data_IF_739210233851
#
_entry.id   IF_739210233851
#
_cell.length_a   1.000
_cell.length_b   1.000
_cell.length_c   1.000
_cell.angle_alpha   90.00
_cell.angle_beta   90.00
_cell.angle_gamma   90.00
#
_symmetry.space_group_name_H-M   'P 1'
#
loop_
_entity.id
_entity.type
_entity.pdbx_description
1 polymer ?
#
# COMPACT_ATOMS: atom_id res chain seq x y z
N UNK A 1 30.86 -40.32 -10.41
CA UNK A 1 30.14 -39.69 -9.44
C UNK A 1 29.74 -38.03 -9.96
N UNK A 2 29.17 -37.62 -10.49
CA UNK A 2 28.45 -36.38 -11.00
C UNK A 2 27.86 -35.83 -10.16
N UNK A 3 28.04 -34.57 -9.47
CA UNK A 3 27.14 -34.23 -8.25
C UNK A 3 26.91 -33.25 -9.16
N UNK A 4 25.46 -33.38 -9.31
CA UNK A 4 24.48 -32.02 -10.04
C UNK A 4 23.93 -30.71 -8.73
N UNK A 5 24.68 -29.93 -9.17
CA UNK A 5 24.54 -28.16 -8.09
C UNK A 5 23.06 -27.94 -8.44
N UNK A 6 22.15 -28.26 -7.70
CA UNK A 6 20.78 -28.00 -8.29
C UNK A 6 20.86 -26.51 -7.69
N UNK A 7 21.02 -25.33 -8.57
CA UNK A 7 20.90 -24.04 -8.09
C UNK A 7 19.02 -23.59 -7.75
N UNK A 8 19.62 -22.78 -6.46
CA UNK A 8 18.22 -22.89 -6.04
C UNK A 8 17.57 -22.05 -6.73
N UNK A 9 15.66 -22.51 -7.24
CA UNK A 9 14.90 -21.53 -8.41
C UNK A 9 15.00 -20.21 -7.55
N UNK A 10 15.18 -19.18 -8.24
CA UNK A 10 14.87 -17.86 -8.34
C UNK A 10 13.74 -17.84 -8.22
N UNK A 11 12.83 -17.63 -6.76
CA UNK A 11 11.00 -17.51 -6.65
C UNK A 11 10.85 -16.22 -8.18
N UNK A 12 9.40 -16.69 -8.75
CA UNK A 12 9.17 -15.88 -9.46
C UNK A 12 8.61 -15.00 -9.14
N UNK A 13 8.82 -13.29 -9.66
CA UNK A 13 8.72 -12.24 -8.61
C UNK A 13 6.98 -12.47 -8.54
N UNK A 14 6.23 -11.92 -7.72
CA UNK A 14 4.99 -11.52 -8.09
C UNK A 14 4.61 -10.64 -8.81
N UNK A 15 3.32 -11.10 -10.00
CA UNK A 15 2.70 -10.73 -10.91
C UNK A 15 1.71 -10.13 -11.02
N UNK A 16 1.52 -8.75 -11.48
CA UNK A 16 0.23 -7.80 -11.34
C UNK A 16 -0.71 -8.84 -11.88
N UNK A 17 -1.85 -8.96 -11.13
CA UNK A 17 -2.98 -9.48 -11.63
C UNK A 17 -3.85 -8.22 -12.91
N UNK A 18 -4.38 -9.19 -13.57
CA UNK A 18 -5.04 -8.14 -14.36
C UNK A 18 -5.73 -7.06 -14.13
N UNK A 19 -6.84 -7.54 -13.03
CA UNK A 19 -7.64 -6.61 -12.39
C UNK A 19 -7.34 -5.54 -11.89
N UNK A 20 -5.90 -5.40 -11.77
CA UNK A 20 -5.20 -4.59 -11.10
C UNK A 20 -4.58 -3.38 -11.90
N UNK A 21 -4.81 -3.76 -13.13
CA UNK A 21 -3.40 -2.98 -14.31
C UNK A 21 -3.90 -1.54 -14.44
N UNK A 22 -4.95 -1.51 -14.60
CA UNK A 22 -5.64 -0.12 -14.91
C UNK A 22 -5.70 0.74 -13.99
N UNK A 23 -6.07 0.05 -12.78
CA UNK A 23 -5.75 1.63 -11.42
C UNK A 23 -5.03 1.77 -11.49
N UNK A 24 -3.77 1.00 -11.32
CA UNK A 24 -2.11 1.20 -11.79
C UNK A 24 -1.53 2.44 -12.38
N UNK A 25 -2.18 2.23 -13.73
CA UNK A 25 -2.14 3.09 -15.00
C UNK A 25 -2.47 4.53 -14.45
N UNK A 26 -3.72 4.44 -13.98
CA UNK A 26 -4.50 5.76 -14.16
C UNK A 26 -4.65 6.48 -12.86
N UNK A 27 -3.36 6.00 -11.93
CA UNK A 27 -3.04 6.05 -10.40
C UNK A 27 -3.01 7.94 -10.49
N UNK A 28 -2.62 8.60 -11.28
CA UNK A 28 -2.54 10.57 -11.01
C UNK A 28 -3.71 10.75 -11.26
N UNK A 29 -4.13 9.90 -12.42
CA UNK A 29 -5.79 10.91 -12.42
C UNK A 29 -6.96 10.42 -11.55
N UNK A 30 -6.45 9.15 -10.43
CA UNK A 30 -7.29 8.85 -9.77
C UNK A 30 -7.07 9.87 -8.59
N UNK A 31 -5.84 10.57 -8.31
CA UNK A 31 -5.19 10.76 -7.42
C UNK A 31 -5.66 12.37 -7.71
N UNK A 32 -5.92 12.86 -8.64
CA UNK A 32 -6.14 13.91 -9.00
C UNK A 32 -7.75 14.39 -8.51
N UNK A 33 -8.42 13.99 -9.14
CA UNK A 33 -9.97 13.41 -8.70
C UNK A 33 -10.25 13.31 -6.89
N UNK A 34 -9.60 12.32 -6.67
CA UNK A 34 -9.56 12.30 -5.39
C UNK A 34 -9.53 13.67 -4.79
N UNK A 35 -8.32 14.03 -4.99
CA UNK A 35 -8.02 15.40 -4.33
C UNK A 35 -8.69 16.57 -4.44
N UNK A 36 -9.05 16.94 -5.85
CA UNK A 36 -10.26 17.77 -5.89
C UNK A 36 -11.33 18.00 -5.05
N UNK A 37 -11.80 16.90 -4.85
CA UNK A 37 -13.01 16.38 -4.10
C UNK A 37 -12.66 16.99 -2.23
N UNK A 38 -11.44 16.16 -2.05
CA UNK A 38 -10.54 16.35 -0.75
C UNK A 38 -10.18 18.11 -0.35
N UNK A 39 -9.97 18.94 -1.29
CA UNK A 39 -9.69 19.96 -1.35
C UNK A 39 -10.77 20.82 -1.34
N UNK A 40 -11.74 20.67 -2.12
CA UNK A 40 -13.39 21.39 -1.73
C UNK A 40 -13.90 20.86 -0.49
N UNK A 41 -13.82 20.18 0.16
CA UNK A 41 -15.39 19.75 1.27
C UNK A 41 -14.26 19.52 2.43
N UNK A 42 -13.16 18.63 2.21
CA UNK A 42 -12.42 17.92 3.44
C UNK A 42 -12.28 19.08 4.62
N UNK A 43 -12.18 18.27 5.93
CA UNK A 43 -12.29 19.23 7.31
C UNK A 43 -10.56 19.78 7.33
N UNK A 44 -10.14 21.14 7.60
CA UNK A 44 -9.21 21.83 7.56
C UNK A 44 -8.23 20.60 8.53
N UNK A 45 -8.18 20.40 9.48
CA UNK A 45 -6.86 19.50 9.91
C UNK A 45 -6.84 18.23 9.41
N UNK A 46 -7.64 17.54 8.66
CA UNK A 46 -7.18 16.53 7.27
C UNK A 46 -6.56 16.60 6.28
N UNK A 47 -7.07 18.15 5.94
CA UNK A 47 -6.32 18.74 4.59
C UNK A 47 -4.90 19.24 4.86
N UNK A 48 -4.54 19.23 6.21
CA UNK A 48 -3.27 19.91 6.84
C UNK A 48 -2.76 18.46 6.78
N UNK A 49 -3.23 17.56 7.32
CA UNK A 49 -2.50 15.85 7.09
C UNK A 49 -1.84 15.42 5.58
N UNK A 50 -3.10 15.25 4.65
CA UNK A 50 -2.91 14.99 3.75
C UNK A 50 -1.90 16.15 2.61
N UNK A 51 -1.75 17.44 3.23
CA UNK A 51 -1.25 18.31 2.51
C UNK A 51 0.81 18.00 3.09
N UNK A 52 0.64 17.01 4.35
CA UNK A 52 1.47 16.39 4.92
C UNK A 52 2.30 15.51 4.59
N UNK A 53 1.20 15.09 4.29
CA UNK A 53 1.59 12.85 3.43
C UNK A 53 1.89 13.23 1.97
N UNK A 54 1.79 14.33 1.32
CA UNK A 54 1.63 14.65 -0.35
C UNK A 54 3.22 15.39 -0.70
N UNK A 55 3.18 16.33 0.58
CA UNK A 55 4.65 17.03 0.35
C UNK A 55 5.87 16.11 0.34
N UNK A 56 6.75 16.61 -0.46
CA UNK A 56 8.20 15.69 -0.80
C UNK A 56 8.27 15.13 -2.50
N UNK A 57 9.21 14.76 -2.89
CA UNK A 57 9.69 13.98 -3.92
C UNK A 57 10.08 12.59 -3.32
N UNK A 58 9.50 11.16 -4.01
CA UNK A 58 10.31 9.82 -3.86
C UNK A 58 12.31 10.36 -4.29
N UNK A 59 12.52 9.50 -2.83
CA UNK A 59 14.19 9.69 -3.12
C UNK A 59 14.67 7.87 -2.69
N UNK A 60 15.84 7.81 -2.43
CA UNK A 60 16.38 6.41 -1.60
C UNK A 60 15.50 5.67 -0.73
N UNK A 61 15.43 4.53 -1.42
CA UNK A 61 14.72 3.07 -0.48
C UNK A 61 15.48 2.99 0.42
N UNK A 62 15.29 3.31 1.70
CA UNK A 62 15.68 2.46 3.08
C UNK A 62 14.64 2.26 3.77
N UNK A 63 13.60 1.46 3.74
CA UNK A 63 12.15 1.42 4.32
C UNK A 63 12.33 0.71 5.47
N UNK A 64 13.15 -0.12 5.55
CA UNK A 64 13.13 -1.26 6.80
C UNK A 64 13.08 -0.64 8.03
N UNK A 65 12.16 -1.33 8.55
CA UNK A 65 12.15 -0.90 10.40
C UNK A 65 10.48 -0.97 10.61
N UNK A 66 10.72 0.09 12.15
CA UNK A 66 9.18 0.37 12.72
C UNK A 66 8.93 1.35 12.16
N UNK A 67 7.40 1.90 11.90
CA UNK A 67 6.65 3.14 11.11
C UNK A 67 5.35 3.23 11.82
N UNK A 68 5.53 4.32 12.24
CA UNK A 68 3.48 4.84 12.96
C UNK A 68 3.37 5.12 11.16
N UNK A 69 1.91 4.65 10.77
CA UNK A 69 1.55 4.61 9.71
C UNK A 69 -0.40 4.98 9.80
N UNK A 70 -0.72 5.80 9.32
CA UNK A 70 -2.21 6.15 9.07
C UNK A 70 -2.29 6.14 7.82
N UNK A 71 -4.14 5.59 7.47
CA UNK A 71 -4.46 5.80 6.48
C UNK A 71 -5.67 7.39 5.98
N UNK A 72 -5.46 8.03 5.06
CA UNK A 72 -5.90 8.87 4.48
C UNK A 72 -6.86 8.09 3.48
N UNK A 73 -8.32 8.13 3.83
CA UNK A 73 -9.13 8.04 2.52
C UNK A 73 -9.65 9.28 1.91
N UNK A 74 -9.58 9.32 0.58
CA UNK A 74 -9.72 10.54 -0.24
C UNK A 74 -10.97 9.98 -1.10
N UNK A 75 -12.13 10.75 -1.68
CA UNK A 75 -13.28 10.57 -2.00
C UNK A 75 -14.03 8.94 -1.73
N UNK A 76 -15.13 8.64 -2.42
CA UNK A 76 -16.03 7.72 -2.01
C UNK A 76 -17.08 8.39 -1.00
N UNK A 77 -17.18 7.55 0.26
CA UNK A 77 -18.27 7.69 1.55
C UNK A 77 -17.86 9.40 1.98
N UNK A 78 -16.81 9.61 2.28
CA UNK A 78 -16.49 11.45 2.41
C UNK A 78 -15.17 11.84 1.88
N UNK A 79 -15.56 13.06 1.59
CA UNK A 79 -14.22 13.69 0.72
C UNK A 79 -12.90 13.46 1.27
N UNK A 80 -12.79 13.49 2.33
CA UNK A 80 -11.38 13.08 2.81
C UNK A 80 -11.79 12.81 4.37
N UNK A 81 -11.30 12.07 5.06
CA UNK A 81 -10.65 11.69 6.13
C UNK A 81 -9.52 11.01 6.49
N UNK A 82 -8.92 11.16 7.76
CA UNK A 82 -7.56 10.88 7.95
C UNK A 82 -8.19 10.63 9.53
N UNK A 83 -7.09 8.92 9.41
CA UNK A 83 -7.36 8.08 10.82
C UNK A 83 -6.44 8.19 11.69
N UNK A 84 -6.29 7.86 12.38
CA UNK A 84 -5.17 8.08 13.76
C UNK A 84 -4.43 6.99 13.65
N UNK A 85 -2.99 7.20 13.78
CA UNK A 85 -1.88 6.49 13.72
C UNK A 85 -1.72 4.90 14.25
N UNK A 86 -1.75 3.99 13.63
CA UNK A 86 -1.43 2.44 14.16
C UNK A 86 0.15 2.33 13.50
N UNK A 87 0.51 0.75 14.03
CA UNK A 87 2.18 0.22 14.11
C UNK A 87 2.11 -0.25 12.68
N UNK A 88 3.02 -0.25 12.01
CA UNK A 88 3.50 -0.58 10.71
C UNK A 88 4.94 -1.26 10.95
N UNK A 89 5.01 -2.49 10.00
CA UNK A 89 6.48 -2.42 10.08
C UNK A 89 6.85 -2.82 8.91
N UNK A 90 8.05 -2.87 8.20
CA UNK A 90 8.60 -2.77 7.02
C UNK A 90 9.57 -3.79 7.18
N UNK A 91 10.09 -5.18 6.47
CA UNK A 91 11.38 -5.88 6.57
C UNK A 91 11.73 -6.35 5.20
N UNK A 92 12.73 -6.59 5.28
CA UNK A 92 13.40 -6.90 3.89
C UNK A 92 13.25 -8.60 3.82
N UNK A 93 12.98 -8.68 2.24
CA UNK A 93 13.09 -10.30 1.93
C UNK A 93 14.18 -10.27 1.11
N UNK A 94 14.47 -11.99 1.29
CA UNK A 94 15.61 -12.55 0.66
C UNK A 94 15.82 -13.01 -0.70
N UNK A 95 14.75 -12.47 -1.15
CA UNK A 95 14.19 -12.51 -2.25
C UNK A 95 14.42 -11.07 -3.80
N UNK A 96 14.52 -10.42 -2.24
CA UNK A 96 14.99 -8.61 -2.77
C UNK A 96 13.58 -8.20 -2.71
N UNK A 97 13.48 -7.10 -2.60
CA UNK A 97 12.38 -6.09 -2.08
C UNK A 97 11.91 -5.94 -0.41
N UNK A 98 10.60 -6.14 0.06
CA UNK A 98 10.45 -5.73 1.20
C UNK A 98 9.01 -6.00 1.38
N UNK A 99 8.84 -6.17 2.46
CA UNK A 99 7.22 -6.66 3.32
C UNK A 99 6.66 -5.72 4.13
N UNK A 100 5.80 -4.98 3.89
CA UNK A 100 5.07 -4.28 4.29
C UNK A 100 3.69 -4.78 5.29
N UNK A 101 4.11 -5.07 6.34
CA UNK A 101 2.60 -5.07 7.24
C UNK A 101 2.55 -3.88 8.59
N UNK A 102 0.87 -3.80 8.27
CA UNK A 102 0.24 -3.13 9.67
C UNK A 102 -0.49 -3.91 10.67
N UNK A 103 0.49 -3.35 11.41
CA UNK A 103 0.61 -4.39 12.66
C UNK A 103 -1.01 -4.06 13.87
N UNK A 104 -1.41 -2.84 13.62
CA UNK A 104 -2.73 -2.89 14.49
C UNK A 104 -3.31 -1.67 13.52
N UNK A 105 -4.85 -1.83 13.86
CA UNK A 105 -6.38 -1.42 13.75
C UNK A 105 -7.11 -2.47 12.82
N UNK A 106 -8.52 -2.43 12.70
CA UNK A 106 -9.31 -3.22 12.24
C UNK A 106 -9.26 -3.71 10.88
N UNK A 107 -8.86 -2.72 9.91
CA UNK A 107 -8.53 -3.03 8.77
C UNK A 107 -7.43 -3.26 8.28
N UNK A 108 -6.23 -4.09 7.58
CA UNK A 108 -5.27 -4.55 7.15
C UNK A 108 -4.59 -4.15 6.55
N UNK A 109 -3.68 -4.13 6.44
CA UNK A 109 -2.91 -3.87 4.64
C UNK A 109 -1.33 -4.70 4.96
N UNK A 110 -1.35 -5.79 4.14
CA UNK A 110 -0.25 -6.42 3.95
C UNK A 110 0.49 -6.70 2.45
N UNK A 111 1.70 -6.82 2.15
CA UNK A 111 2.29 -6.76 0.78
C UNK A 111 3.55 -6.25 0.32
N UNK A 112 3.99 -6.67 -0.17
CA UNK A 112 5.26 -6.59 -0.90
C UNK A 112 5.51 -5.45 -1.80
N UNK A 113 6.93 -4.96 -1.67
CA UNK A 113 7.31 -3.82 -2.20
C UNK A 113 8.45 -3.95 -3.08
N UNK A 114 8.66 -3.39 -4.45
CA UNK A 114 9.53 -3.76 -5.19
C UNK A 114 9.83 -2.60 -6.00
N UNK A 115 11.01 -2.62 -5.58
CA UNK A 115 12.01 -1.36 -6.44
C UNK A 115 11.64 -1.24 -8.08
N UNK A 116 10.60 -0.70 -8.75
CA UNK A 116 11.03 -0.84 -9.85
C UNK A 116 10.93 0.44 -10.57
N UNK A 117 11.79 1.60 -9.91
CA UNK A 117 11.99 2.94 -10.10
C UNK A 117 11.99 3.86 -8.46
N UNK A 118 11.91 5.21 -8.72
CA UNK A 118 11.54 6.40 -7.62
C UNK A 118 10.44 5.86 -6.84
N UNK A 119 9.17 5.44 -7.41
CA UNK A 119 8.29 4.69 -6.90
C UNK A 119 8.73 3.81 -6.90
N UNK A 120 8.23 2.58 -5.75
CA UNK A 120 8.42 1.44 -5.74
C UNK A 120 7.01 0.84 -5.93
N UNK A 121 6.93 -0.25 -6.69
CA UNK A 121 5.53 -1.19 -7.31
C UNK A 121 5.26 -1.39 -5.28
N UNK A 122 3.79 -1.59 -4.96
CA UNK A 122 3.49 -2.17 -4.41
C UNK A 122 2.23 -3.51 -4.74
N UNK A 123 2.61 -4.68 -4.25
CA UNK A 123 1.67 -5.51 -4.62
C UNK A 123 0.96 -6.30 -3.17
N UNK A 124 -0.21 -6.50 -2.50
CA UNK A 124 -0.77 -6.69 -1.72
C UNK A 124 -2.28 -6.68 -1.38
N UNK A 125 -2.66 -6.84 -0.07
CA UNK A 125 -4.51 -7.07 0.28
C UNK A 125 -4.17 -6.23 1.50
N UNK A 126 -5.59 -5.81 1.37
CA UNK A 126 -6.24 -5.65 2.41
C UNK A 126 -7.43 -6.43 2.94
N UNK A 127 -7.49 -6.48 4.13
CA UNK A 127 -8.38 -7.18 4.82
C UNK A 127 -9.03 -6.87 5.91
N UNK A 128 -10.08 -7.56 6.88
CA UNK A 128 -10.93 -6.64 8.24
C UNK A 128 -10.13 -7.91 9.07
N UNK A 129 -10.16 -7.46 10.28
CA UNK A 129 -10.00 -8.47 11.71
C UNK A 129 -8.84 -8.62 11.74
N UNK A 130 -7.98 -9.94 12.40
CA UNK A 130 -7.38 -10.44 12.66
C UNK A 130 -6.76 -12.07 11.93
N UNK A 131 -7.89 -12.71 11.44
CA UNK A 131 -7.62 -13.96 10.38
C UNK A 131 -6.28 -13.67 9.61
N UNK A 132 -5.69 -14.40 9.16
CA UNK A 132 -4.81 -14.58 8.02
C UNK A 132 -5.46 -14.26 6.87
N UNK A 133 -5.01 -12.50 5.96
CA UNK A 133 -5.75 -12.55 4.74
C UNK A 133 -5.26 -14.05 3.40
N UNK A 134 -6.03 -13.95 2.63
CA UNK A 134 -6.03 -14.82 1.19
C UNK A 134 -3.96 -13.97 0.36
N UNK A 135 -3.32 -14.48 0.51
CA UNK A 135 -1.95 -13.93 -0.43
C UNK A 135 -2.95 -13.29 -1.66
N UNK A 136 -2.18 -12.16 -2.01
CA UNK A 136 -1.82 -11.51 -3.41
C UNK A 136 -2.72 -12.03 -4.89
N UNK A 137 -1.59 -13.17 -4.45
CA UNK A 137 -1.38 -14.45 -5.57
C UNK A 137 -3.14 -15.07 -5.99
N UNK A 138 -3.31 -15.54 -4.81
CA UNK A 138 -4.36 -16.33 -4.35
C UNK A 138 -5.78 -15.52 -4.82
N UNK A 139 -6.20 -14.40 -4.83
CA UNK A 139 -7.14 -13.49 -5.02
C UNK A 139 -7.68 -13.76 -6.51
N UNK A 140 -9.33 -13.63 -6.93
CA UNK A 140 -9.85 -13.53 -8.48
C UNK A 140 -8.63 -12.65 -9.47
N UNK A 141 -8.62 -13.74 -10.49
CA UNK A 141 -7.33 -12.92 -11.37
C UNK A 141 -8.13 -11.32 -12.24
N UNK A 142 -9.32 -11.84 -12.39
CA UNK A 142 -10.14 -11.09 -13.63
C UNK A 142 -11.13 -10.05 -12.42
N UNK A 143 -11.17 -10.03 -10.99
CA UNK A 143 -12.14 -9.41 -10.61
C UNK A 143 -11.95 -9.06 -9.28
N UNK A 144 -12.31 -8.11 -8.82
CA UNK A 144 -12.22 -7.40 -6.96
C UNK A 144 -12.62 -8.29 -6.13
N UNK A 145 -13.79 -9.35 -6.52
CA UNK A 145 -14.22 -10.04 -5.39
C UNK A 145 -13.69 -10.46 -4.44
N UNK A 146 -14.18 -9.66 -3.15
CA UNK A 146 -13.31 -10.27 -1.51
C UNK A 146 -13.70 -11.41 -1.56
N UNK A 147 -12.65 -12.14 -1.06
CA UNK A 147 -12.56 -13.49 -0.53
C UNK A 147 -13.01 -13.66 0.95
N UNK A 148 -13.45 -14.56 1.20
CA UNK A 148 -13.51 -15.27 2.72
C UNK A 148 -12.88 -16.18 2.77
N UNK A 149 -12.71 -16.10 4.39
CA UNK A 149 -13.14 -15.64 5.64
C UNK A 149 -12.07 -13.78 5.66
N UNK A 150 -13.14 -13.00 5.76
CA UNK A 150 -12.26 -11.73 6.28
C UNK A 150 -12.67 -10.50 4.90
N UNK A 151 -13.13 -10.66 3.83
CA UNK A 151 -13.39 -9.87 2.86
C UNK A 151 -11.87 -9.32 2.30
N UNK A 152 -11.02 -10.40 2.05
CA UNK A 152 -10.31 -10.24 1.83
C UNK A 152 -9.58 -9.26 0.15
N UNK A 153 -9.32 -8.13 -0.22
CA UNK A 153 -9.29 -7.79 -1.35
C UNK A 153 -8.12 -7.04 -2.04
N UNK A 154 -7.46 -6.60 -2.98
CA UNK A 154 -6.06 -6.19 -3.41
C UNK A 154 -6.08 -4.77 -3.25
N UNK A 155 -4.99 -4.44 -2.69
CA UNK A 155 -4.64 -3.65 -2.51
C UNK A 155 -3.19 -3.31 -2.84
N UNK A 156 -3.31 -2.28 -3.88
CA UNK A 156 -1.65 -2.47 -5.12
C UNK A 156 -1.72 -0.54 -5.40
N UNK A 157 -0.61 -0.38 -5.47
CA UNK A 157 -0.14 0.64 -5.33
C UNK A 157 1.51 1.04 -5.79
N UNK A 158 1.43 2.49 -5.16
CA UNK A 158 3.36 2.74 -5.56
C UNK A 158 3.62 3.35 -4.12
N UNK A 159 4.56 2.94 -3.69
CA UNK A 159 5.22 3.05 -2.32
C UNK A 159 6.66 4.06 -2.45
N UNK A 160 6.45 5.20 -2.10
CA UNK A 160 7.54 6.50 -2.24
C UNK A 160 8.25 6.67 -1.08
N UNK A 161 9.24 6.61 -0.68
CA UNK A 161 10.16 6.71 0.63
C UNK A 161 10.70 8.18 0.61
N UNK A 162 10.47 9.15 1.21
CA UNK A 162 9.83 11.08 1.06
C UNK A 162 11.62 11.73 1.79
N UNK A 163 12.25 10.87 2.43
CA UNK A 163 13.09 11.09 3.54
C UNK A 163 13.48 9.80 4.12
N UNK A 164 14.42 10.05 5.01
CA UNK A 164 15.08 8.62 6.39
C UNK A 164 13.42 8.28 7.07
N UNK A 165 12.50 9.48 7.82
CA UNK A 165 11.56 9.73 8.49
C UNK A 165 10.11 9.49 7.95
N UNK A 166 10.12 9.33 6.44
CA UNK A 166 8.57 9.76 5.98
C UNK A 166 8.81 8.98 4.40
N UNK A 167 7.81 8.07 4.38
CA UNK A 167 7.65 7.53 3.32
C UNK A 167 5.54 7.46 3.04
N UNK A 168 5.25 7.31 1.90
CA UNK A 168 3.48 7.24 1.93
C UNK A 168 3.51 5.88 0.71
N UNK A 169 2.57 5.08 0.62
CA UNK A 169 2.33 4.16 0.26
C UNK A 169 0.95 4.26 -0.83
N UNK A 170 0.50 5.27 -1.94
CA UNK A 170 -0.75 5.44 -2.83
C UNK A 170 -1.17 4.41 -3.55
N UNK A 171 -2.53 3.80 -2.97
CA UNK A 171 -3.32 3.03 -3.52
C UNK A 171 -4.60 3.71 -4.26
N UNK A 172 -4.47 3.22 -5.58
CA UNK A 172 -5.35 3.54 -6.62
C UNK A 172 -6.61 2.65 -6.19
N UNK A 173 -8.04 3.25 -6.43
CA UNK A 173 -9.36 2.57 -6.40
C UNK A 173 -9.29 1.25 -5.62
N UNK A 174 -9.21 1.62 -3.92
CA UNK A 174 -9.51 0.74 -3.47
C UNK A 174 -10.22 0.15 -3.21
N UNK A 175 -10.65 -0.93 -2.88
CA UNK A 175 -12.14 -2.09 -3.36
C UNK A 175 -12.93 -1.36 -2.45
N UNK A 176 -12.28 -0.74 -0.77
CA UNK A 176 -13.26 -0.45 0.28
C UNK A 176 -13.31 1.17 0.62
N UNK A 177 -14.25 1.66 0.40
CA UNK A 177 -15.27 2.72 0.99
C UNK A 177 -14.27 4.27 0.52
N UNK A 178 -13.27 4.03 -0.25
CA UNK A 178 -12.70 5.38 -0.78
C UNK A 178 -12.27 5.24 -2.72
N UNK A 179 -12.22 6.12 -2.96
CA UNK A 179 -11.34 6.48 -4.37
C UNK A 179 -10.14 6.46 -4.68
N UNK A 180 -9.39 6.67 -3.74
CA UNK A 180 -7.81 6.53 -3.30
C UNK A 180 -7.52 6.60 -1.60
N UNK A 181 -6.57 5.97 -1.46
CA UNK A 181 -6.21 5.53 -0.05
C UNK A 181 -4.92 6.11 -0.30
N UNK A 182 -3.92 6.91 1.20
CA UNK A 182 -2.38 7.10 1.23
C UNK A 182 -2.41 6.30 2.72
N UNK A 183 -1.89 5.62 2.92
CA UNK A 183 -1.05 5.02 3.76
C UNK A 183 -0.08 6.35 4.05
N UNK A 184 -0.27 6.64 5.08
CA UNK A 184 0.94 7.96 5.26
C UNK A 184 1.73 7.29 6.50
N UNK A 185 3.42 7.04 6.29
CA UNK A 185 3.80 6.49 7.12
C UNK A 185 5.24 7.49 7.74
N UNK A 186 5.33 7.87 9.24
CA UNK A 186 6.51 8.32 10.02
C UNK A 186 7.66 7.19 10.74
N UNK A 187 8.70 7.72 10.91
CA UNK A 187 9.56 6.42 11.68
C UNK A 187 8.42 6.34 13.63
N UNK A 188 9.07 4.98 14.07
CA UNK A 188 8.50 5.35 15.49
C UNK A 188 9.79 5.87 16.24
N UNK A 189 9.63 6.44 17.07
CA UNK A 189 10.66 6.96 18.22
C UNK A 189 11.22 5.61 18.88
N UNK A 190 12.14 5.07 18.32
CA UNK A 190 12.92 3.67 19.25
C UNK A 190 12.74 4.48 20.64
#
# INVERSE_FOLDING_TARGET
>A
MLVLLLLPGLAAAQQIRPADRERLTETDALLGRALKQALAYGAAADIALLTRAMQGAPGDFDPAGDWNCRTLKLGGILPLVAYPDFSCRIEPLETGGWRLVKLTGSQRVVGTIHATGPSALFLGVGHVGTAPATDYAGLPPDDQTPVEPNQTTADVGWFEQMGPDRARLLLPDPVLESDFDILYLTRQAG
#
